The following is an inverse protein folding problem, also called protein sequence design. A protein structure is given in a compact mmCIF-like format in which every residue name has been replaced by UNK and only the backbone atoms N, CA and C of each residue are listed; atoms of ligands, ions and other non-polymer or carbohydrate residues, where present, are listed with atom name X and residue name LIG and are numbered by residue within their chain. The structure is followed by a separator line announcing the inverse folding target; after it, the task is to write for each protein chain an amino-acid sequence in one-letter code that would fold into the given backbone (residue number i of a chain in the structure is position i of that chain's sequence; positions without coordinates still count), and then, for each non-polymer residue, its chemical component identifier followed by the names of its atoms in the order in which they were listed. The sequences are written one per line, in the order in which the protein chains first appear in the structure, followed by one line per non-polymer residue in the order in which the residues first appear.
data_IF_707035360724
#
_entry.id   IF_707035360724
#
_cell.length_a   1.000
_cell.length_b   1.000
_cell.length_c   1.000
_cell.angle_alpha   90.00
_cell.angle_beta   90.00
_cell.angle_gamma   90.00
#
_symmetry.space_group_name_H-M   'P 1'
#
loop_
_entity.id
_entity.type
_entity.pdbx_description
1 polymer ?
#
# COMPACT_ATOMS: atom_id res chain seq x y z
N UNK A 1 -13.04 20.39 20.52
CA UNK A 1 -12.30 21.83 20.69
C UNK A 1 -10.97 21.66 21.99
N UNK A 2 -9.83 22.53 21.41
CA UNK A 2 -8.92 22.50 22.60
C UNK A 2 -8.56 23.69 23.06
N UNK A 3 -7.90 24.11 24.28
CA UNK A 3 -7.79 25.40 24.77
C UNK A 3 -6.30 25.11 24.14
N UNK A 4 -5.42 26.18 23.40
CA UNK A 4 -3.90 25.31 23.66
C UNK A 4 -3.01 25.50 24.18
N UNK A 5 -3.45 26.83 24.96
CA UNK A 5 -2.21 26.97 26.41
C UNK A 5 -2.81 26.19 27.58
N UNK A 6 -4.14 25.92 27.85
CA UNK A 6 -4.49 24.64 28.76
C UNK A 6 -3.78 23.40 28.68
N UNK A 7 -3.96 22.88 27.26
CA UNK A 7 -3.15 21.49 27.15
C UNK A 7 -1.84 21.76 27.07
N UNK A 8 -1.13 22.82 26.51
CA UNK A 8 0.38 23.10 26.72
C UNK A 8 1.13 22.28 28.35
N UNK A 9 -0.16 23.60 28.83
CA UNK A 9 0.09 23.37 30.53
C UNK A 9 -0.12 22.08 31.27
N UNK A 10 -0.92 21.09 30.67
CA UNK A 10 -1.49 19.39 30.88
C UNK A 10 -0.35 19.02 30.35
N UNK A 11 0.14 18.79 29.46
CA UNK A 11 1.40 18.15 28.66
C UNK A 11 2.20 18.25 29.73
N UNK A 12 2.70 19.44 29.58
CA UNK A 12 3.58 19.92 30.71
C UNK A 12 4.02 19.26 31.77
N UNK A 13 2.68 19.55 32.88
CA UNK A 13 2.21 19.05 33.76
C UNK A 13 2.29 17.37 34.16
N UNK A 14 2.02 16.80 33.12
CA UNK A 14 2.02 15.39 33.37
C UNK A 14 3.35 14.36 32.73
N UNK A 15 3.92 15.49 31.80
CA UNK A 15 5.20 14.39 30.69
C UNK A 15 6.51 15.48 31.10
N UNK A 16 6.62 16.05 31.71
CA UNK A 16 7.83 17.13 32.16
C UNK A 16 8.97 16.73 32.61
N UNK A 17 8.60 15.13 33.66
CA UNK A 17 9.44 14.68 34.58
C UNK A 17 10.45 13.59 33.57
N UNK A 18 9.72 13.11 32.52
CA UNK A 18 10.74 12.63 31.39
C UNK A 18 11.72 13.44 30.79
N UNK A 19 12.68 12.18 31.35
CA UNK A 19 14.44 12.99 30.94
C UNK A 19 14.27 12.75 29.43
N UNK A 20 14.91 13.69 28.52
CA UNK A 20 15.57 13.77 26.84
C UNK A 20 16.51 12.41 27.38
N UNK A 21 16.13 11.10 26.50
CA UNK A 21 16.84 10.04 26.42
C UNK A 21 18.37 10.63 25.18
N UNK A 22 18.91 9.79 25.25
CA UNK A 22 20.33 10.04 24.15
C UNK A 22 19.76 10.38 22.68
N UNK A 23 20.75 10.84 22.19
CA UNK A 23 20.57 11.23 20.92
C UNK A 23 20.52 10.14 19.67
N UNK A 24 19.21 9.33 19.29
CA UNK A 24 18.91 8.25 18.38
C UNK A 24 19.23 8.67 16.99
N UNK A 25 20.65 8.74 16.39
CA UNK A 25 20.91 8.68 15.01
C UNK A 25 20.15 7.74 14.34
N UNK A 26 19.35 8.39 13.59
CA UNK A 26 18.32 8.17 12.40
C UNK A 26 19.53 6.46 11.53
N UNK A 27 18.89 5.57 11.53
CA UNK A 27 19.52 4.59 10.46
C UNK A 27 19.07 5.03 9.10
N UNK A 28 19.95 5.22 8.04
CA UNK A 28 20.35 5.05 6.58
C UNK A 28 20.30 3.84 6.22
N UNK A 29 19.72 2.67 6.22
CA UNK A 29 19.39 1.22 6.08
C UNK A 29 20.11 1.56 4.67
N UNK A 30 21.02 0.17 3.69
CA UNK A 30 20.88 0.04 2.05
C UNK A 30 19.57 -0.36 1.77
N UNK A 31 18.88 0.12 0.71
CA UNK A 31 17.41 0.20 -0.02
C UNK A 31 17.56 -1.63 -0.12
N UNK A 32 16.86 -2.28 0.56
CA UNK A 32 17.05 -3.91 0.15
C UNK A 32 16.40 -3.96 -1.21
N UNK A 33 17.01 -4.91 -2.21
CA UNK A 33 16.30 -5.34 -3.19
C UNK A 33 16.93 -7.02 -3.29
N UNK A 34 15.99 -7.25 -4.51
CA UNK A 34 15.80 -8.55 -4.56
C UNK A 34 16.56 -9.22 -6.19
N UNK A 35 17.12 -10.35 -6.09
CA UNK A 35 17.62 -10.31 -7.25
C UNK A 35 16.19 -11.68 -8.23
N UNK A 36 15.94 -12.09 -7.65
CA UNK A 36 15.06 -12.93 -7.91
C UNK A 36 13.69 -13.12 -7.55
N UNK A 37 13.28 -14.07 -7.76
CA UNK A 37 11.85 -14.32 -7.37
C UNK A 37 11.98 -15.77 -5.91
N UNK A 38 11.89 -14.94 -4.83
CA UNK A 38 11.72 -15.55 -3.43
C UNK A 38 10.54 -15.94 -3.09
N UNK A 39 10.42 -17.73 -3.13
CA UNK A 39 9.26 -18.49 -2.57
C UNK A 39 9.39 -19.31 -1.33
N UNK A 40 7.97 -18.93 -0.32
CA UNK A 40 8.04 -19.49 0.82
C UNK A 40 6.72 -20.30 1.09
N UNK A 41 6.43 -20.89 1.59
CA UNK A 41 5.09 -21.55 1.92
C UNK A 41 5.07 -21.77 3.58
N UNK A 42 3.98 -21.48 4.20
CA UNK A 42 3.65 -21.73 5.42
C UNK A 42 2.64 -22.27 5.86
N UNK A 43 2.05 -23.18 7.03
CA UNK A 43 1.10 -23.56 7.32
C UNK A 43 0.42 -23.07 8.68
N UNK A 44 -0.96 -22.77 8.25
CA UNK A 44 -0.87 -22.29 9.23
C UNK A 44 -3.21 -22.95 9.64
N UNK A 45 -3.34 -22.55 10.74
CA UNK A 45 -4.61 -22.58 11.03
C UNK A 45 -5.62 -21.87 9.87
N UNK A 46 -5.93 -21.95 9.07
CA UNK A 46 -6.51 -21.68 7.37
C UNK A 46 -7.86 -22.43 7.20
N UNK A 47 -8.96 -22.19 6.65
CA UNK A 47 -9.84 -22.79 5.46
C UNK A 47 -9.14 -22.93 4.00
N UNK A 48 -8.54 -21.45 3.78
CA UNK A 48 -8.44 -21.79 2.31
C UNK A 48 -6.83 -21.42 2.52
N UNK A 49 -6.34 -21.25 1.18
CA UNK A 49 -4.77 -21.04 0.59
C UNK A 49 -4.79 -19.43 0.65
N UNK A 50 -3.84 -19.05 1.13
CA UNK A 50 -3.88 -17.30 0.66
C UNK A 50 -2.24 -17.53 -0.09
N UNK A 51 -2.20 -16.62 -1.22
CA UNK A 51 -1.06 -16.23 -1.93
C UNK A 51 -0.56 -15.00 -1.83
N UNK A 52 0.82 -14.47 -1.33
CA UNK A 52 0.88 -13.16 -1.17
C UNK A 52 2.31 -12.83 -2.25
N UNK A 53 2.14 -11.93 -2.69
CA UNK A 53 3.25 -11.25 -3.74
C UNK A 53 3.87 -9.93 -3.11
N UNK A 54 4.77 -9.52 -2.89
CA UNK A 54 5.51 -8.17 -2.65
C UNK A 54 6.75 -8.01 -3.08
N UNK A 55 6.62 -6.79 -3.58
CA UNK A 55 7.79 -5.58 -4.02
C UNK A 55 8.34 -5.18 -3.00
N UNK A 56 9.96 -4.52 -3.50
CA UNK A 56 10.21 -3.72 -2.68
C UNK A 56 10.07 -2.47 -3.82
N UNK A 57 9.30 -1.12 -2.47
CA UNK A 57 9.20 -0.26 -3.20
C UNK A 57 9.62 0.94 -2.67
N UNK A 58 9.40 2.70 -3.41
CA UNK A 58 9.98 3.51 -2.75
C UNK A 58 9.75 4.29 -1.40
N UNK A 59 10.45 4.67 -0.62
CA UNK A 59 10.00 5.04 0.80
C UNK A 59 8.69 5.98 0.42
N UNK A 60 7.76 6.34 1.62
CA UNK A 60 7.25 7.17 1.66
C UNK A 60 7.13 8.73 1.06
N UNK A 61 6.26 9.03 0.49
CA UNK A 61 6.77 10.61 -0.44
C UNK A 61 7.44 10.82 -0.91
N UNK A 62 8.14 9.57 -1.86
CA UNK A 62 9.33 9.54 -2.89
C UNK A 62 8.26 9.41 -4.02
N UNK A 63 9.33 9.84 -4.74
CA UNK A 63 9.15 9.71 -6.40
C UNK A 63 8.39 7.96 -6.78
N UNK A 64 7.43 7.97 -7.39
CA UNK A 64 6.49 6.89 -7.76
C UNK A 64 5.58 5.97 -6.80
N UNK A 65 5.92 6.69 -5.26
CA UNK A 65 5.22 6.17 -3.99
C UNK A 65 3.52 6.35 -4.48
N UNK A 66 3.52 7.66 -4.55
CA UNK A 66 1.86 8.07 -5.13
C UNK A 66 1.41 7.27 -6.16
N UNK A 67 1.91 6.97 -7.28
CA UNK A 67 1.85 6.55 -8.03
C UNK A 67 1.73 4.80 -8.60
N UNK A 68 2.05 4.15 -7.21
CA UNK A 68 1.75 2.61 -6.77
C UNK A 68 0.99 2.45 -5.99
N UNK A 69 0.32 3.73 -4.80
CA UNK A 69 -1.30 3.67 -4.38
C UNK A 69 -2.62 3.85 -5.74
N UNK A 70 -2.16 4.82 -7.04
CA UNK A 70 -3.09 4.80 -7.84
C UNK A 70 -2.88 3.08 -9.18
N UNK A 71 -1.71 2.35 -9.01
CA UNK A 71 -1.77 1.76 -9.26
C UNK A 71 -2.43 0.17 -9.10
N UNK A 72 -1.89 0.67 -7.34
CA UNK A 72 -3.01 -0.53 -6.73
C UNK A 72 -4.42 -0.50 -6.94
N UNK A 73 -4.60 0.47 -6.83
CA UNK A 73 -6.79 1.17 -6.90
C UNK A 73 -7.02 0.32 -8.25
N UNK A 74 -6.17 0.83 -9.31
CA UNK A 74 -6.55 0.24 -10.81
C UNK A 74 -6.39 -1.01 -10.77
N UNK A 75 -5.74 -2.05 -10.10
CA UNK A 75 -5.09 -3.46 -9.67
C UNK A 75 -6.41 -4.21 -9.27
N UNK A 76 -6.60 -3.82 -7.70
CA UNK A 76 -7.27 -3.96 -7.35
C UNK A 76 -8.36 -3.20 -6.47
N UNK A 77 -8.24 -2.21 -6.50
CA UNK A 77 -8.95 -0.91 -5.32
C UNK A 77 -10.71 -0.97 -5.73
N UNK A 78 -11.15 -1.16 -6.44
CA UNK A 78 -12.71 -1.48 -6.65
C UNK A 78 -12.98 -2.75 -7.29
N UNK A 79 -14.31 -3.29 -7.20
CA UNK A 79 -15.03 -4.53 -8.34
C UNK A 79 -14.87 -4.19 -9.22
N UNK A 80 -14.50 -2.68 -9.96
CA UNK A 80 -13.98 -3.03 -11.27
C UNK A 80 -12.90 -2.45 -12.21
N UNK A 81 -12.18 -3.27 -11.14
CA UNK A 81 -10.57 -2.71 -11.24
C UNK A 81 -10.40 -4.03 -11.57
N UNK A 82 -8.94 -4.14 -12.12
CA UNK A 82 -8.72 -4.54 -13.79
C UNK A 82 -8.76 -6.59 -13.09
N UNK A 83 -7.73 -6.72 -12.08
CA UNK A 83 -7.62 -8.02 -11.18
C UNK A 83 -9.27 -8.68 -10.21
N UNK A 84 -10.00 -7.56 -10.00
CA UNK A 84 -11.07 -8.08 -9.24
C UNK A 84 -12.10 -8.21 -10.36
N UNK A 85 -12.48 -7.53 -11.70
CA UNK A 85 -13.23 -7.97 -12.86
C UNK A 85 -12.90 -9.07 -13.36
N UNK A 86 -11.42 -9.59 -13.61
CA UNK A 86 -11.21 -10.67 -14.15
C UNK A 86 -11.30 -11.78 -13.65
N UNK A 87 -10.63 -11.79 -12.05
CA UNK A 87 -10.60 -12.95 -11.22
C UNK A 87 -11.60 -13.36 -10.61
N UNK A 88 -12.37 -12.56 -10.09
CA UNK A 88 -13.45 -12.38 -9.11
C UNK A 88 -14.66 -12.84 -9.81
N UNK A 89 -15.12 -11.69 -11.04
CA UNK A 89 -16.45 -11.75 -11.89
C UNK A 89 -16.44 -12.55 -12.79
N UNK A 90 -15.11 -12.17 -14.17
CA UNK A 90 -15.01 -13.19 -15.23
C UNK A 90 -15.01 -14.59 -15.50
N UNK A 91 -13.77 -14.68 -14.30
CA UNK A 91 -13.59 -15.87 -14.27
C UNK A 91 -13.86 -16.89 -13.63
N UNK A 92 -14.61 -15.97 -11.97
CA UNK A 92 -14.96 -16.60 -10.95
C UNK A 92 -13.88 -17.40 -10.19
N UNK A 93 -12.63 -17.67 -10.45
CA UNK A 93 -11.85 -18.27 -9.84
C UNK A 93 -10.91 -17.71 -8.45
N UNK A 94 -11.36 -16.58 -7.65
CA UNK A 94 -11.09 -16.20 -6.99
C UNK A 94 -11.76 -15.51 -5.76
N UNK A 95 -11.85 -15.90 -4.46
CA UNK A 95 -12.68 -14.94 -3.96
C UNK A 95 -12.49 -13.76 -3.47
N UNK A 96 -11.29 -13.30 -2.96
CA UNK A 96 -10.73 -11.93 -2.91
C UNK A 96 -9.03 -11.80 -3.52
N UNK A 97 -8.77 -10.59 -4.07
CA UNK A 97 -7.44 -10.01 -4.29
C UNK A 97 -8.29 -8.69 -4.03
N UNK A 98 -6.52 -7.91 -3.34
CA UNK A 98 -6.34 -6.63 -2.51
C UNK A 98 -5.27 -6.52 -3.56
N UNK A 99 -4.84 -5.11 -3.48
CA UNK A 99 -3.73 -4.53 -4.01
C UNK A 99 -3.28 -2.89 -2.78
N UNK A 100 -1.98 -3.26 -2.32
CA UNK A 100 -1.82 -2.00 -1.62
C UNK A 100 -0.06 -1.29 -1.70
N UNK A 101 -0.04 -0.20 -1.59
CA UNK A 101 1.35 0.13 -0.92
C UNK A 101 1.45 0.50 0.23
N UNK A 102 2.56 0.07 0.57
CA UNK A 102 2.50 -0.10 2.22
C UNK A 102 3.85 0.68 2.17
N UNK A 103 3.79 2.03 2.23
CA UNK A 103 4.48 3.09 2.61
C UNK A 103 5.01 3.33 3.98
N UNK A 104 7.06 3.33 3.82
CA UNK A 104 7.40 3.32 4.73
C UNK A 104 8.93 4.20 5.19
N UNK A 105 9.03 4.83 5.84
CA UNK A 105 10.48 6.00 5.81
C UNK A 105 11.48 5.00 5.73
N UNK A 106 11.77 4.38 5.90
CA UNK A 106 13.41 3.23 5.44
C UNK A 106 13.23 2.39 4.52
N UNK A 107 12.18 2.08 4.04
CA UNK A 107 11.31 1.60 2.90
C UNK A 107 9.81 1.17 2.80
N UNK A 108 9.19 0.44 1.52
CA UNK A 108 7.90 0.48 1.69
C UNK A 108 8.47 -0.92 0.77
N UNK A 109 7.06 -1.42 0.99
CA UNK A 109 6.34 -2.77 -0.23
C UNK A 109 5.13 -2.35 -0.94
N UNK A 110 5.34 -2.77 -2.01
CA UNK A 110 3.88 -3.10 -3.38
C UNK A 110 3.48 -4.78 -2.54
N UNK A 111 2.03 -4.50 -2.25
CA UNK A 111 1.36 -6.24 -2.23
C UNK A 111 0.21 -6.36 -2.50
N UNK A 112 0.29 -7.32 -3.26
CA UNK A 112 -1.16 -8.16 -3.67
C UNK A 112 -1.50 -9.31 -2.56
N UNK A 113 -2.69 -9.64 -2.06
CA UNK A 113 -2.94 -10.84 -1.80
C UNK A 113 -4.05 -11.06 -2.71
N UNK A 114 -4.29 -12.86 -2.35
CA UNK A 114 -5.36 -13.48 -3.15
C UNK A 114 -5.60 -14.60 -2.55
N UNK A 115 -7.05 -15.04 -2.33
CA UNK A 115 -7.77 -16.39 -1.70
C UNK A 115 -8.34 -16.95 -2.78
N UNK A 116 -7.94 -17.79 -3.54
CA UNK A 116 -8.70 -18.95 -4.39
C UNK A 116 -9.79 -18.92 -4.02
N UNK A 117 -10.24 -19.82 -4.75
CA UNK A 117 -11.91 -20.90 -4.69
C UNK A 117 -11.39 -21.96 -4.31
N UNK A 118 -11.77 -22.62 -3.33
CA UNK A 118 -11.78 -24.29 -3.37
C UNK A 118 -11.12 -24.96 -4.79
N UNK A 119 -10.04 -25.83 -4.55
CA UNK A 119 -9.78 -26.45 -5.89
C UNK A 119 -8.98 -25.69 -6.89
N UNK A 120 -9.05 -24.36 -6.83
CA UNK A 120 -8.47 -23.76 -8.36
C UNK A 120 -7.06 -23.79 -8.09
N UNK A 121 -6.02 -23.85 -9.28
CA UNK A 121 -4.65 -23.87 -9.71
C UNK A 121 -4.54 -22.24 -9.18
N UNK A 122 -3.31 -22.11 -8.22
CA UNK A 122 -2.96 -21.00 -7.77
C UNK A 122 -1.91 -20.66 -9.10
N UNK A 123 -1.29 -21.11 -9.64
CA UNK A 123 0.09 -20.94 -10.64
C UNK A 123 -0.75 -20.22 -12.60
N UNK A 124 -2.41 -20.69 -12.68
CA UNK A 124 -2.91 -20.15 -13.25
C UNK A 124 -3.26 -19.19 -12.64
N UNK A 125 -3.71 -18.75 -11.72
CA UNK A 125 -3.77 -17.36 -10.93
C UNK A 125 -2.95 -16.42 -10.91
N UNK A 126 -1.46 -16.84 -10.78
CA UNK A 126 -0.66 -16.26 -10.69
C UNK A 126 -0.20 -15.50 -12.27
N UNK A 127 -0.33 -16.45 -12.88
CA UNK A 127 -0.09 -15.71 -14.62
C UNK A 127 -0.66 -15.04 -15.05
N UNK A 128 -2.18 -15.11 -14.33
CA UNK A 128 -3.21 -13.80 -14.40
C UNK A 128 -3.07 -12.37 -14.15
N UNK A 129 -1.88 -12.75 -13.05
CA UNK A 129 -2.11 -11.15 -12.24
C UNK A 129 -0.49 -10.98 -12.75
N UNK A 130 0.16 -12.06 -13.39
CA UNK A 130 1.52 -11.36 -13.76
C UNK A 130 1.07 -10.38 -15.22
N UNK A 131 0.29 -11.57 -15.92
CA UNK A 131 -0.18 -10.65 -17.70
C UNK A 131 -1.38 -9.00 -17.18
N UNK A 132 -1.41 -8.87 -16.10
CA UNK A 132 -2.01 -7.57 -15.90
C UNK A 132 -0.88 -6.29 -15.41
N UNK A 133 -0.42 -7.09 -14.86
CA UNK A 133 0.95 -6.41 -14.00
C UNK A 133 1.97 -6.18 -15.45
N UNK A 134 2.03 -6.97 -16.26
CA UNK A 134 2.86 -6.65 -17.74
C UNK A 134 2.12 -5.78 -18.38
N UNK A 135 1.03 -5.55 -18.92
CA UNK A 135 0.31 -4.66 -19.51
C UNK A 135 0.36 -3.33 -18.97
N UNK A 136 0.29 -3.29 -17.58
CA UNK A 136 0.85 -2.20 -17.15
C UNK A 136 1.94 -1.31 -17.30
N UNK A 137 3.12 -2.19 -16.98
CA UNK A 137 4.41 -1.69 -17.61
C UNK A 137 4.37 -2.04 -18.84
N UNK A 138 3.85 -2.44 -20.03
CA UNK A 138 3.80 -2.08 -21.53
C UNK A 138 3.41 -0.83 -22.01
N UNK A 139 2.43 -0.39 -21.17
CA UNK A 139 1.18 0.38 -22.10
C UNK A 139 0.93 1.24 -20.52
N UNK A 140 0.12 2.61 -20.68
CA UNK A 140 -0.28 3.55 -19.86
C UNK A 140 -1.73 3.02 -20.03
N UNK A 141 -2.51 3.01 -18.14
CA UNK A 141 -3.80 2.75 -18.11
C UNK A 141 -4.69 3.61 -18.77
N UNK A 142 -5.67 3.75 -19.02
CA UNK A 142 -6.48 4.84 -19.49
C UNK A 142 -6.75 5.72 -18.28
N UNK A 143 -6.91 7.03 -19.00
CA UNK A 143 -6.99 8.35 -18.01
C UNK A 143 -8.46 7.99 -17.06
N UNK A 144 -9.59 7.07 -17.88
CA UNK A 144 -10.54 6.91 -16.55
C UNK A 144 -10.20 5.90 -15.96
N UNK A 145 -9.59 5.03 -15.94
CA UNK A 145 -9.17 3.82 -14.60
C UNK A 145 -8.19 5.11 -13.76
N UNK A 146 -7.55 5.96 -14.22
CA UNK A 146 -6.35 7.07 -13.21
C UNK A 146 -7.19 7.58 -12.49
N UNK A 147 -8.49 8.64 -13.00
CA UNK A 147 -9.23 9.51 -12.61
C UNK A 147 -10.01 9.05 -11.64
N UNK A 148 -10.65 7.44 -11.84
CA UNK A 148 -11.14 6.58 -10.80
C UNK A 148 -10.60 6.18 -10.28
N UNK A 149 -9.22 5.78 -9.74
CA UNK A 149 -8.27 5.82 -8.66
C UNK A 149 -7.84 7.20 -7.72
N UNK A 150 -7.74 8.06 -8.64
CA UNK A 150 -8.02 9.88 -7.72
C UNK A 150 -8.99 9.72 -7.17
N UNK A 151 -10.24 9.69 -7.64
CA UNK A 151 -11.32 9.87 -7.06
C UNK A 151 -11.80 8.64 -5.36
N UNK A 152 -11.43 7.66 -5.98
CA UNK A 152 -11.16 6.51 -4.68
C UNK A 152 -10.44 7.18 -4.18
N UNK A 153 -9.31 7.70 -3.66
CA UNK A 153 -7.85 7.99 -2.59
C UNK A 153 -8.48 9.50 -2.08
N UNK A 154 -9.05 10.54 -3.16
CA UNK A 154 -9.15 11.96 -2.68
C UNK A 154 -10.48 11.86 -1.95
N UNK A 155 -11.28 11.23 -1.98
CA UNK A 155 -12.73 10.55 -0.96
C UNK A 155 -12.10 10.21 0.11
N UNK A 156 -11.58 9.02 0.26
CA UNK A 156 -10.58 8.10 1.28
C UNK A 156 -9.79 9.33 2.41
N UNK A 157 -9.29 10.10 1.78
CA UNK A 157 -8.72 11.61 1.93
C UNK A 157 -9.33 12.16 2.75
N UNK A 158 -11.08 13.02 2.42
CA UNK A 158 -12.01 13.70 2.85
C UNK A 158 -12.35 13.50 3.80
N UNK A 159 -12.88 11.94 3.79
CA UNK A 159 -13.64 11.14 4.71
C UNK A 159 -12.64 11.36 6.41
N UNK A 160 -11.54 10.77 6.09
CA UNK A 160 -10.44 10.77 6.92
C UNK A 160 -10.30 12.33 7.81
N UNK A 161 -10.33 13.70 6.87
CA UNK A 161 -10.13 15.04 7.20
C UNK A 161 -11.19 15.20 8.31
N UNK A 162 -12.69 14.62 8.07
CA UNK A 162 -13.97 14.28 9.00
C UNK A 162 -13.97 13.87 10.25
N UNK A 163 -12.73 12.97 10.62
CA UNK A 163 -12.43 12.22 12.14
C UNK A 163 -11.15 13.43 12.78
N UNK A 164 -11.48 13.84 13.93
CA UNK A 164 -10.63 14.64 14.80
C UNK A 164 -9.46 13.33 15.29
N UNK A 165 -9.72 12.03 15.17
CA UNK A 165 -8.79 11.33 16.03
C UNK A 165 -8.62 9.32 15.18
N UNK A 166 -7.83 8.95 15.55
CA UNK A 166 -8.40 7.33 15.10
C UNK A 166 -7.21 7.22 13.97
N UNK A 167 -6.98 5.95 13.40
CA UNK A 167 -6.42 5.70 12.18
C UNK A 167 -7.23 6.24 11.15
N UNK A 168 -5.89 7.20 10.04
CA UNK A 168 -6.57 8.17 9.16
C UNK A 168 -6.84 9.56 9.41
N UNK A 169 -7.71 9.28 11.05
CA UNK A 169 -8.17 10.89 11.06
C UNK A 169 -6.86 11.97 11.03
N UNK A 170 -7.15 13.34 11.70
CA UNK A 170 -6.90 14.54 11.30
C UNK A 170 -5.64 14.22 12.66
N UNK A 171 -5.78 13.92 13.73
CA UNK A 171 -4.94 13.76 15.01
C UNK A 171 -3.64 12.79 14.34
N UNK A 172 -3.84 11.65 13.97
CA UNK A 172 -2.91 10.25 13.32
C UNK A 172 -2.57 10.87 12.16
N UNK A 173 -2.90 11.66 11.17
CA UNK A 173 -1.68 12.22 10.01
C UNK A 173 -1.00 13.85 10.32
N UNK A 174 -1.76 14.28 10.89
CA UNK A 174 -0.67 15.81 11.93
C UNK A 174 0.61 15.14 12.52
N UNK A 175 0.61 14.25 12.81
CA UNK A 175 1.53 12.99 13.52
C UNK A 175 2.82 12.31 12.81
N UNK A 176 1.45 11.52 11.57
CA UNK A 176 2.33 11.17 10.55
C UNK A 176 3.31 11.56 9.76
N UNK A 177 2.55 12.54 9.73
CA UNK A 177 3.27 13.86 8.76
C UNK A 177 4.38 14.90 9.36
N UNK A 178 4.07 15.37 10.70
CA UNK A 178 5.46 15.53 11.23
C UNK A 178 6.60 14.23 11.40
N UNK A 179 6.14 13.44 11.72
CA UNK A 179 7.28 12.66 11.95
C UNK A 179 7.83 11.63 10.41
N UNK A 180 7.20 12.15 8.90
CA UNK A 180 7.94 12.36 8.16
C UNK A 180 8.89 13.25 7.27
N UNK A 181 8.10 14.10 7.19
CA UNK A 181 8.30 14.85 6.19
C UNK A 181 8.75 16.57 7.76
N UNK A 182 8.66 16.63 8.86
CA UNK A 182 8.89 17.86 9.74
C UNK A 182 8.01 18.39 9.55
N UNK A 183 6.52 18.51 8.86
CA UNK A 183 5.67 19.65 8.87
C UNK A 183 4.79 18.71 9.11
N UNK A 184 3.52 18.80 10.31
CA UNK A 184 2.59 18.65 10.42
C UNK A 184 1.19 19.09 9.19
N UNK A 185 1.49 20.67 8.92
CA UNK A 185 0.28 20.54 7.87
C UNK A 185 0.72 20.69 6.70
N UNK A 186 1.14 19.21 6.22
CA UNK A 186 1.65 18.94 4.79
C UNK A 186 0.77 18.34 4.33
N UNK A 187 -0.55 18.49 4.67
CA UNK A 187 -1.90 17.89 3.91
C UNK A 187 -2.21 18.07 2.50
N UNK A 188 -1.87 19.30 1.90
CA UNK A 188 -2.08 19.43 0.69
C UNK A 188 -1.05 19.13 -0.28
N UNK A 189 -0.23 18.65 0.29
CA UNK A 189 1.01 18.43 -0.85
C UNK A 189 0.60 16.58 -0.87
N UNK A 190 0.10 16.69 0.29
CA UNK A 190 -0.16 14.89 -0.06
C UNK A 190 -0.80 14.16 -0.90
N UNK A 191 -1.90 15.79 -0.46
CA UNK A 191 -3.31 15.20 -1.79
C UNK A 191 -2.79 15.55 -2.99
N UNK A 192 -1.84 16.89 -3.18
CA UNK A 192 -1.03 16.85 -4.70
C UNK A 192 -0.60 16.20 -5.25
N UNK A 193 0.32 15.19 -4.42
CA UNK A 193 1.17 14.30 -5.05
C UNK A 193 -0.08 13.38 -5.88
N UNK A 194 -1.44 12.60 -5.52
CA UNK A 194 -2.23 12.27 -6.03
C UNK A 194 -2.65 12.85 -6.80
N UNK A 195 -3.42 13.97 -6.87
CA UNK A 195 -3.89 14.84 -8.20
C UNK A 195 -2.99 15.03 -9.26
N UNK A 196 -1.83 15.38 -9.12
CA UNK A 196 -0.52 15.11 -10.05
C UNK A 196 -0.25 14.23 -11.10
N UNK A 197 -0.74 12.48 -10.91
CA UNK A 197 -0.79 11.63 -11.33
C UNK A 197 -1.51 11.54 -12.56
N UNK A 198 -0.17 11.22 -13.91
CA UNK A 198 -0.62 10.71 -15.23
C UNK A 198 -0.86 9.33 -15.31
N UNK A 199 -1.66 9.29 -16.56
CA UNK A 199 -1.11 7.61 -16.74
C UNK A 199 0.43 7.26 -16.99
N UNK A 200 1.30 7.83 -17.45
CA UNK A 200 2.43 7.35 -18.07
C UNK A 200 3.02 7.28 -16.46
N UNK A 201 3.01 8.16 -15.70
CA UNK A 201 3.39 7.82 -13.80
C UNK A 201 3.25 6.55 -13.74
N UNK A 202 2.16 6.51 -13.67
CA UNK A 202 1.49 4.95 -13.18
C UNK A 202 2.58 3.88 -13.99
N UNK A 203 2.08 3.69 -14.80
CA UNK A 203 3.08 2.76 -15.99
C UNK A 203 4.68 2.88 -15.88
N UNK A 204 5.19 3.73 -15.65
CA UNK A 204 6.96 4.30 -14.73
C UNK A 204 7.25 3.33 -13.68
N UNK A 205 5.79 3.87 -13.02
CA UNK A 205 5.86 3.14 -11.24
C UNK A 205 6.09 1.72 -11.58
N UNK A 206 5.10 1.82 -12.21
CA UNK A 206 4.85 -0.96 -12.43
C UNK A 206 5.61 -1.28 -13.38
N UNK A 207 6.36 -0.46 -13.80
CA UNK A 207 7.92 -1.02 -15.24
C UNK A 207 8.66 -0.94 -13.78
N UNK A 208 9.06 0.26 -13.12
CA UNK A 208 9.90 0.47 -12.27
C UNK A 208 10.16 -0.52 -10.89
N UNK A 209 9.11 -0.78 -10.39
CA UNK A 209 9.10 -1.35 -9.25
C UNK A 209 7.76 -2.67 -8.96
N UNK A 210 7.52 -2.77 -9.74
CA UNK A 210 6.97 -4.03 -10.13
C UNK A 210 7.46 -5.66 -10.82
N UNK A 211 8.75 -5.51 -10.71
CA UNK A 211 9.31 -6.73 -12.03
C UNK A 211 8.52 -8.07 -11.63
N UNK A 212 8.22 -8.71 -12.34
CA UNK A 212 8.03 -10.14 -12.26
C UNK A 212 8.74 -11.12 -11.83
N UNK A 213 9.77 -11.08 -12.54
CA UNK A 213 11.23 -11.93 -11.37
C UNK A 213 11.62 -11.27 -10.35
N UNK A 214 11.48 -10.56 -9.68
CA UNK A 214 12.31 -10.09 -8.71
C UNK A 214 11.14 -9.81 -7.29
N UNK A 215 10.17 -10.42 -7.12
CA UNK A 215 9.59 -10.54 -5.66
C UNK A 215 9.52 -11.58 -5.08
N UNK A 216 8.70 -11.45 -3.32
CA UNK A 216 8.52 -12.46 -2.67
C UNK A 216 6.86 -13.14 -3.24
N UNK A 217 6.87 -14.32 -3.17
CA UNK A 217 5.84 -15.18 -3.50
C UNK A 217 5.78 -16.11 -2.02
N UNK A 218 4.60 -15.54 -1.26
CA UNK A 218 4.41 -16.36 0.23
C UNK A 218 3.14 -16.66 0.20
N UNK A 219 2.92 -18.49 0.04
CA UNK A 219 1.76 -18.83 0.33
C UNK A 219 1.53 -19.38 1.63
N UNK A 220 0.33 -19.01 2.12
CA UNK A 220 0.20 -19.70 3.28
C UNK A 220 -1.28 -20.82 3.01
N UNK A 221 -1.18 -21.83 3.70
CA UNK A 221 -1.85 -23.12 3.22
C UNK A 221 -2.34 -23.61 4.72
N UNK A 222 -3.76 -24.34 4.93
CA UNK A 222 -4.40 -25.24 6.00
C UNK A 222 -3.44 -26.15 6.60
N UNK A 223 -2.74 -25.82 7.25
CA UNK A 223 -2.48 -26.98 8.57
C UNK A 223 -3.01 -27.86 8.87
N UNK A 224 -2.64 -29.67 9.26
CA UNK A 224 -2.99 -30.29 9.37
C UNK A 224 -3.52 -29.98 10.76
N UNK A 225 -4.91 -30.96 10.71
CA UNK A 225 -6.20 -30.28 11.94
C UNK A 225 -5.15 -31.05 12.92
N UNK A 226 -5.29 -30.64 14.10
CA UNK A 226 -4.19 -31.28 15.39
C UNK A 226 -5.97 -31.71 15.98
#
# INVERSE_FOLDING_TARGET
DIDTEKTRKLVEKWFSEIPRGEDVKRAEPPQPRLEEVKRATLEDNVQLPRRYYAWISPKVFAEGDAALDVAANILAGSKTSRLNKRLVYDLQIVQSISARQSSGDLSSSFQIEVTPKPGEDLEKIQAIIDEEIAKLQAEPPSEREVQRAKNGIESSFLFGMEKVGGFGGKADRLNSYYRSTGDPDYFQEDLARYLAITPADVQRAVATYLPLGRRVELTVKPGAEE
#
